data_IF_617842998700
#
_entry.id   IF_617842998700
#
_cell.length_a   1.000
_cell.length_b   1.000
_cell.length_c   1.000
_cell.angle_alpha   90.00
_cell.angle_beta   90.00
_cell.angle_gamma   90.00
#
_symmetry.space_group_name_H-M   'P 1'
#
loop_
_entity.id
_entity.type
_entity.pdbx_description
1 polymer ?
#
# COMPACT_ATOMS: atom_id res chain seq x y z
N UNK A 1 69.03 32.04 -1.35
CA UNK A 1 67.64 31.96 -0.79
C UNK A 1 66.45 31.43 -1.78
N UNK A 2 65.69 30.45 -1.72
CA UNK A 2 64.32 29.98 -2.38
C UNK A 2 63.45 29.43 -1.17
N UNK A 3 62.88 29.90 0.05
CA UNK A 3 62.10 29.57 0.46
C UNK A 3 60.96 28.57 0.13
N UNK A 4 60.96 27.32 -0.37
CA UNK A 4 60.09 26.24 -0.59
C UNK A 4 59.41 25.62 0.51
N UNK A 5 58.33 26.15 0.93
CA UNK A 5 57.66 25.65 1.82
C UNK A 5 57.30 24.55 1.41
N UNK A 6 57.45 23.98 2.59
CA UNK A 6 57.47 22.17 2.80
C UNK A 6 55.70 21.24 1.93
N UNK A 7 55.79 20.26 1.62
CA UNK A 7 54.43 19.87 0.71
C UNK A 7 53.59 19.64 2.00
N UNK A 8 53.89 19.52 3.31
CA UNK A 8 53.58 19.65 4.70
C UNK A 8 52.48 20.37 4.74
N UNK A 9 53.03 21.79 4.18
CA UNK A 9 51.98 22.96 5.15
C UNK A 9 51.02 23.63 3.50
N UNK A 10 51.45 22.80 2.88
CA UNK A 10 50.34 22.95 1.52
C UNK A 10 48.82 21.60 2.01
N UNK A 11 49.41 20.53 2.70
CA UNK A 11 48.23 19.88 3.08
C UNK A 11 47.71 20.40 4.55
N UNK A 12 47.53 21.44 4.86
CA UNK A 12 47.43 22.12 6.11
C UNK A 12 46.02 22.98 6.35
N UNK A 13 46.49 23.63 4.90
CA UNK A 13 45.68 25.17 4.18
C UNK A 13 44.70 24.16 3.05
N UNK A 14 44.06 23.34 3.56
CA UNK A 14 42.41 23.03 3.07
C UNK A 14 41.42 23.61 4.50
N UNK A 15 41.66 24.56 4.50
CA UNK A 15 40.31 25.37 5.50
C UNK A 15 39.06 25.06 5.35
N UNK A 16 38.56 24.18 6.39
CA UNK A 16 37.04 23.93 6.07
C UNK A 16 36.71 24.94 5.63
N UNK A 17 36.16 25.30 4.39
CA UNK A 17 35.01 25.95 3.81
C UNK A 17 33.94 26.14 4.55
N UNK A 18 33.92 26.95 5.78
CA UNK A 18 32.65 26.66 6.54
C UNK A 18 31.75 27.80 5.66
N UNK A 19 30.89 27.49 5.14
CA UNK A 19 29.38 27.98 4.29
C UNK A 19 28.97 28.30 5.89
N UNK A 20 28.33 29.68 5.78
CA UNK A 20 27.11 29.46 6.77
C UNK A 20 25.83 29.16 6.36
N UNK A 21 25.05 29.23 7.28
CA UNK A 21 23.93 28.38 7.67
C UNK A 21 22.91 29.18 6.60
N UNK A 22 22.60 30.37 6.19
CA UNK A 22 21.81 31.02 5.19
C UNK A 22 21.93 30.90 4.04
N UNK A 23 23.32 30.68 3.61
CA UNK A 23 23.73 30.27 2.13
C UNK A 23 23.50 29.34 2.22
N UNK A 24 23.62 28.13 2.96
CA UNK A 24 23.06 26.97 3.12
C UNK A 24 21.62 26.58 2.43
N UNK A 25 20.69 27.50 3.36
CA UNK A 25 19.38 27.28 3.17
C UNK A 25 19.25 28.15 1.36
N UNK A 26 19.71 28.78 1.39
CA UNK A 26 19.54 29.61 -0.10
C UNK A 26 19.98 28.97 -0.99
N UNK A 27 20.87 28.00 -0.76
CA UNK A 27 21.28 26.97 -1.97
C UNK A 27 20.33 25.70 -1.65
N UNK A 28 19.85 25.43 -0.60
CA UNK A 28 18.54 24.67 -0.66
C UNK A 28 17.83 25.17 -1.55
N UNK A 29 17.19 25.86 -1.65
CA UNK A 29 15.85 26.35 -2.44
C UNK A 29 16.29 26.07 -4.01
N UNK A 30 17.49 25.92 -4.67
CA UNK A 30 17.71 25.23 -5.93
C UNK A 30 17.66 24.37 -5.78
N UNK A 31 17.43 23.21 -4.86
CA UNK A 31 17.95 21.84 -5.04
C UNK A 31 16.64 21.48 -4.46
N UNK A 32 16.35 19.70 -5.48
CA UNK A 32 15.45 19.24 -5.40
C UNK A 32 15.39 18.92 -4.12
N UNK A 33 13.85 19.13 -3.47
CA UNK A 33 13.41 18.74 -2.49
C UNK A 33 14.35 17.35 -1.93
N UNK A 34 13.87 16.22 -2.14
CA UNK A 34 14.56 14.86 -2.16
C UNK A 34 16.16 14.95 -2.01
N UNK A 35 17.24 15.78 -2.84
CA UNK A 35 18.24 15.82 -2.69
C UNK A 35 18.51 16.46 -1.36
N UNK A 36 17.92 17.40 -0.83
CA UNK A 36 18.05 18.03 0.16
C UNK A 36 17.59 17.35 1.22
N UNK A 37 16.46 16.66 1.28
CA UNK A 37 16.15 15.60 2.39
C UNK A 37 16.77 14.33 2.67
N UNK A 38 17.73 13.93 1.58
CA UNK A 38 18.13 12.29 1.65
C UNK A 38 19.41 12.48 1.60
N UNK A 39 20.08 13.50 0.84
CA UNK A 39 21.61 13.48 1.02
C UNK A 39 22.04 14.74 1.56
N UNK A 40 21.48 15.75 1.62
CA UNK A 40 22.19 17.05 2.53
C UNK A 40 21.53 16.35 4.40
N UNK A 41 20.38 16.26 4.59
CA UNK A 41 20.33 15.80 5.90
C UNK A 41 21.06 15.00 6.57
N UNK A 42 21.16 13.91 5.68
CA UNK A 42 22.17 12.31 6.15
C UNK A 42 23.54 13.04 6.53
N UNK A 43 24.40 14.19 6.02
CA UNK A 43 25.74 14.11 6.21
C UNK A 43 26.22 14.60 7.25
N UNK A 44 25.45 15.55 8.45
CA UNK A 44 25.71 16.05 10.11
C UNK A 44 24.53 16.29 10.24
N UNK A 45 24.40 16.52 11.87
CA UNK A 45 23.68 16.55 12.45
C UNK A 45 22.61 18.31 12.59
N UNK A 46 24.69 19.27 11.72
CA UNK A 46 23.83 20.82 11.17
C UNK A 46 23.27 20.44 10.30
N UNK A 47 23.29 19.78 8.79
CA UNK A 47 22.67 19.57 7.90
C UNK A 47 21.47 18.93 8.08
N UNK A 48 21.03 18.10 9.24
CA UNK A 48 19.52 17.89 9.02
C UNK A 48 19.16 18.74 9.91
N UNK A 49 19.61 19.78 11.00
CA UNK A 49 18.54 20.77 11.59
C UNK A 49 18.47 21.91 10.50
N UNK A 50 19.42 21.69 9.60
CA UNK A 50 19.01 23.27 8.39
C UNK A 50 18.07 22.77 7.66
N UNK A 51 18.54 21.31 6.88
CA UNK A 51 17.01 20.94 6.15
C UNK A 51 15.71 20.92 6.60
N UNK A 52 15.92 20.54 8.49
CA UNK A 52 14.72 20.79 8.80
C UNK A 52 13.66 22.60 9.22
N UNK A 53 14.72 22.94 9.06
CA UNK A 53 15.04 25.04 9.24
C UNK A 53 14.46 25.18 7.39
N UNK A 54 15.14 24.55 6.31
CA UNK A 54 14.63 24.45 5.11
C UNK A 54 12.71 24.27 4.92
N UNK A 55 12.19 23.22 5.41
CA UNK A 55 11.20 22.08 5.13
C UNK A 55 10.34 22.55 6.16
N UNK A 56 10.56 23.82 6.94
CA UNK A 56 9.79 24.57 8.08
C UNK A 56 7.76 24.10 7.73
N UNK A 57 7.63 24.72 6.62
CA UNK A 57 6.28 24.46 6.29
C UNK A 57 6.04 23.56 5.12
N UNK A 58 7.35 22.93 4.38
CA UNK A 58 7.40 22.42 2.96
C UNK A 58 7.36 20.84 3.17
N UNK A 59 6.00 20.28 3.71
CA UNK A 59 5.71 18.58 3.02
C UNK A 59 6.36 18.20 2.33
N UNK A 60 7.60 17.22 2.12
CA UNK A 60 7.22 16.77 0.66
C UNK A 60 7.39 15.14 0.66
N UNK A 61 7.07 14.15 -0.34
CA UNK A 61 7.17 12.76 -0.84
C UNK A 61 8.40 11.99 -1.02
N UNK A 62 8.67 10.98 -1.03
CA UNK A 62 9.34 10.29 -1.74
C UNK A 62 9.56 10.05 -2.97
N UNK A 63 7.77 10.21 -3.40
CA UNK A 63 7.82 9.99 -5.11
C UNK A 63 7.68 8.75 -5.55
N UNK A 64 8.15 8.19 -6.27
CA UNK A 64 7.87 6.91 -7.13
C UNK A 64 9.65 6.26 -6.75
N UNK A 65 9.80 5.15 -6.25
CA UNK A 65 11.02 4.49 -5.58
C UNK A 65 10.95 3.03 -6.12
N UNK A 66 11.48 2.05 -6.40
CA UNK A 66 12.01 0.70 -6.68
C UNK A 66 12.83 0.13 -5.96
N UNK A 67 12.20 -0.89 -4.98
CA UNK A 67 13.42 -1.81 -4.46
C UNK A 67 13.92 -2.90 -5.39
N UNK A 68 14.80 -3.08 -6.19
CA UNK A 68 15.56 -4.35 -7.05
C UNK A 68 16.60 -4.28 -7.03
N UNK A 69 16.89 -6.02 -7.18
CA UNK A 69 18.16 -6.47 -7.63
C UNK A 69 18.92 -5.41 -8.39
N UNK A 70 20.64 -5.37 -7.42
CA UNK A 70 21.05 -4.54 -8.00
C UNK A 70 22.74 -5.32 -8.28
N UNK A 71 23.48 -4.80 -8.53
CA UNK A 71 25.00 -5.90 -8.59
C UNK A 71 25.32 -6.33 -6.94
N UNK A 72 25.29 -5.66 -6.23
CA UNK A 72 25.80 -5.92 -4.67
C UNK A 72 24.32 -6.23 -3.87
N UNK A 73 23.32 -6.66 -4.54
CA UNK A 73 22.44 -6.95 -3.35
C UNK A 73 21.28 -6.01 -3.93
N UNK A 74 20.30 -5.46 -2.63
CA UNK A 74 19.85 -4.29 -3.33
C UNK A 74 20.15 -3.00 -3.53
N UNK A 75 19.27 -2.73 -4.47
CA UNK A 75 19.39 -1.10 -4.67
C UNK A 75 18.02 -0.74 -4.82
N UNK A 76 17.76 0.63 -4.26
CA UNK A 76 16.65 1.39 -4.40
C UNK A 76 16.99 2.40 -5.86
N UNK A 77 16.29 3.04 -6.30
CA UNK A 77 16.08 3.75 -7.04
C UNK A 77 15.21 4.48 -7.07
N UNK A 78 14.66 5.63 -8.12
CA UNK A 78 13.64 6.32 -8.51
C UNK A 78 13.53 6.15 -9.67
N UNK A 79 12.27 6.20 -10.26
CA UNK A 79 11.98 6.52 -12.09
C UNK A 79 12.65 7.16 -12.59
N UNK A 80 13.89 8.12 -12.22
CA UNK A 80 14.66 8.83 -13.02
C UNK A 80 15.64 8.19 -13.17
N UNK A 81 15.68 6.92 -12.84
CA UNK A 81 17.18 6.25 -12.73
C UNK A 81 18.21 6.59 -11.65
N UNK A 82 17.62 7.79 -10.77
CA UNK A 82 18.78 7.72 -9.12
C UNK A 82 18.59 7.60 -8.67
N UNK A 83 19.57 6.56 -7.68
CA UNK A 83 19.75 6.52 -6.66
C UNK A 83 19.43 7.21 -5.33
N UNK A 84 18.39 6.88 -4.83
CA UNK A 84 18.23 7.54 -3.46
C UNK A 84 19.38 7.15 -2.73
N UNK A 85 20.15 8.07 -1.95
CA UNK A 85 21.15 7.62 -1.01
C UNK A 85 19.69 6.89 0.10
N UNK A 86 20.28 5.84 0.67
CA UNK A 86 19.49 4.89 1.45
C UNK A 86 19.22 5.52 2.84
N UNK A 87 18.36 6.03 3.20
CA UNK A 87 18.34 6.95 4.72
C UNK A 87 18.91 6.04 5.75
N UNK A 88 20.22 6.30 6.51
CA UNK A 88 21.01 5.57 7.30
C UNK A 88 20.62 5.74 8.69
N UNK A 89 19.84 7.00 9.28
CA UNK A 89 18.35 7.45 10.25
C UNK A 89 17.46 7.46 9.80
N UNK A 90 16.35 7.16 10.67
CA UNK A 90 15.03 7.60 10.51
C UNK A 90 14.18 8.59 9.68
N UNK A 91 13.88 8.34 8.36
CA UNK A 91 13.13 9.40 7.65
C UNK A 91 12.74 10.72 8.45
N UNK A 92 13.11 12.26 7.64
CA UNK A 92 12.61 13.12 8.63
C UNK A 92 11.47 13.43 8.84
N UNK A 93 10.63 13.62 9.88
CA UNK A 93 9.76 14.15 9.97
C UNK A 93 8.55 14.68 8.71
N UNK A 94 9.12 15.47 7.65
CA UNK A 94 8.40 16.22 7.10
C UNK A 94 8.39 15.28 5.67
N UNK A 95 8.87 14.25 5.62
CA UNK A 95 8.83 13.40 4.46
C UNK A 95 7.52 12.71 4.99
N UNK A 96 6.24 12.99 4.39
CA UNK A 96 4.78 12.91 4.79
C UNK A 96 3.98 11.60 3.60
N UNK A 97 4.71 10.78 2.76
CA UNK A 97 4.56 9.74 2.07
C UNK A 97 5.29 9.49 0.50
N UNK A 98 4.54 8.88 0.03
CA UNK A 98 5.38 8.49 -1.18
C UNK A 98 4.42 8.18 -2.13
N UNK A 99 4.12 8.14 -3.51
CA UNK A 99 3.19 8.15 -4.68
C UNK A 99 3.09 6.67 -5.08
N UNK A 100 4.71 5.77 -5.31
CA UNK A 100 4.27 4.81 -5.55
C UNK A 100 5.80 3.86 -4.82
N UNK A 101 5.78 2.76 -4.35
CA UNK A 101 6.58 1.46 -4.45
C UNK A 101 6.48 0.05 -5.04
N UNK A 102 7.62 0.44 -5.60
CA UNK A 102 7.64 -0.96 -6.57
C UNK A 102 8.49 -2.02 -5.91
N UNK A 103 8.05 -3.16 -5.32
CA UNK A 103 8.95 -4.18 -4.36
C UNK A 103 9.08 -5.51 -5.76
N UNK A 104 10.42 -5.45 -6.09
CA UNK A 104 10.93 -7.00 -6.78
C UNK A 104 12.47 -7.81 -6.73
N UNK A 105 12.35 -6.88 -5.53
CA UNK A 105 13.60 -7.89 -4.59
C UNK A 105 13.16 -7.46 -2.96
N UNK A 106 13.79 -8.40 -1.82
CA UNK A 106 13.66 -8.41 -0.95
C UNK A 106 15.14 -9.18 -0.37
N UNK A 107 15.93 -8.09 0.69
CA UNK A 107 16.85 -8.99 1.49
C UNK A 107 16.92 -7.82 3.05
N UNK A 108 18.03 -8.20 3.40
CA UNK A 108 18.13 -7.47 5.01
C UNK A 108 18.32 -5.74 5.10
N UNK A 109 18.80 -5.34 3.36
CA UNK A 109 19.00 -3.66 2.85
C UNK A 109 17.24 -3.86 2.88
N UNK A 110 16.52 -3.91 2.61
CA UNK A 110 15.48 -3.99 1.86
C UNK A 110 14.63 -3.72 3.14
N UNK A 111 14.52 -4.70 4.21
CA UNK A 111 13.51 -4.87 5.07
C UNK A 111 13.90 -3.90 6.17
N UNK A 112 15.11 -3.21 6.44
CA UNK A 112 15.88 -2.13 6.93
C UNK A 112 15.06 -0.35 6.30
N UNK A 113 15.45 -0.94 5.02
CA UNK A 113 14.20 0.63 3.98
C UNK A 113 13.04 0.61 4.66
N UNK A 114 12.27 -0.93 4.56
CA UNK A 114 10.64 -0.30 4.88
C UNK A 114 10.18 -0.08 6.40
N UNK A 115 11.62 -0.60 7.40
CA UNK A 115 11.04 -0.44 9.14
C UNK A 115 10.86 0.87 8.91
N UNK A 116 12.21 1.83 8.29
CA UNK A 116 12.48 3.09 8.39
C UNK A 116 11.65 4.19 7.66
N UNK A 117 10.72 3.54 6.61
CA UNK A 117 9.83 4.39 6.11
C UNK A 117 8.04 3.67 6.57
N UNK A 118 8.28 2.66 7.59
CA UNK A 118 7.13 2.22 8.47
C UNK A 118 6.14 3.65 8.87
N UNK A 119 6.57 4.67 9.28
CA UNK A 119 5.36 5.47 10.26
C UNK A 119 4.38 6.33 8.59
N UNK A 120 5.28 6.11 7.58
CA UNK A 120 4.73 6.43 5.96
C UNK A 120 3.53 5.53 5.69
N UNK A 121 3.26 4.25 6.13
CA UNK A 121 2.07 3.64 5.99
C UNK A 121 1.12 3.72 7.07
N UNK A 122 1.85 4.53 7.91
CA UNK A 122 0.28 4.80 9.03
C UNK A 122 -0.69 5.83 8.70
N UNK A 123 0.09 6.79 8.00
CA UNK A 123 -0.93 8.27 7.73
C UNK A 123 -1.88 8.28 7.04
N UNK A 124 -2.23 7.67 5.58
CA UNK A 124 -3.18 8.13 4.25
C UNK A 124 -3.60 6.70 4.18
N UNK A 125 -3.31 5.46 4.55
CA UNK A 125 -3.58 4.27 4.43
C UNK A 125 -3.38 3.65 3.14
N UNK A 126 -2.96 2.09 2.86
CA UNK A 126 -2.40 1.80 2.06
C UNK A 126 -2.69 0.68 1.12
N UNK A 127 -2.21 1.07 -0.34
CA UNK A 127 -2.93 0.84 -1.21
C UNK A 127 -2.17 -0.32 -1.89
N UNK A 128 -2.54 -1.89 -1.69
CA UNK A 128 -1.31 -2.66 -2.32
C UNK A 128 -1.40 -3.38 -3.10
N UNK A 129 -1.16 -4.01 -4.65
CA UNK A 129 -1.09 -4.98 -5.85
C UNK A 129 0.02 -5.61 -5.70
N UNK A 130 -0.39 -7.12 -5.74
CA UNK A 130 0.41 -8.10 -5.52
C UNK A 130 0.37 -8.75 -6.81
N UNK A 131 1.81 -9.25 -7.60
CA UNK A 131 1.64 -10.18 -8.82
C UNK A 131 2.92 -10.72 -8.55
N UNK A 132 2.24 -12.18 -7.77
CA UNK A 132 3.78 -13.21 -7.72
C UNK A 132 3.18 -14.43 -7.46
N UNK A 133 4.01 -15.47 -8.21
CA UNK A 133 3.59 -16.82 -9.12
C UNK A 133 3.94 -17.98 -8.44
N UNK A 134 4.75 -17.80 -7.62
CA UNK A 134 5.46 -18.72 -6.60
C UNK A 134 5.11 -19.08 -5.02
N UNK A 135 5.26 -19.80 -4.43
CA UNK A 135 4.94 -20.34 -3.02
C UNK A 135 6.05 -19.47 -2.22
N UNK A 136 7.44 -19.55 -2.89
CA UNK A 136 8.24 -18.97 -1.93
C UNK A 136 8.17 -17.62 -1.73
N UNK A 137 7.64 -17.17 -2.86
CA UNK A 137 7.22 -15.38 -3.05
C UNK A 137 6.42 -15.16 -2.30
N UNK A 138 5.65 -15.66 -2.12
CA UNK A 138 4.66 -15.69 -1.18
C UNK A 138 4.87 -15.94 -0.27
N UNK A 139 5.71 -16.78 0.94
CA UNK A 139 6.01 -16.84 2.03
C UNK A 139 6.75 -15.62 2.38
N UNK A 140 7.90 -15.53 1.16
CA UNK A 140 8.61 -14.01 1.66
C UNK A 140 8.05 -12.61 2.09
N UNK A 141 6.43 -12.75 1.04
CA UNK A 141 5.30 -11.56 1.21
C UNK A 141 5.13 -11.55 2.55
N UNK A 142 4.88 -13.10 2.79
CA UNK A 142 4.32 -13.24 4.07
C UNK A 142 4.99 -12.75 5.14
N UNK A 143 6.34 -13.26 5.74
CA UNK A 143 7.26 -13.00 6.18
C UNK A 143 8.19 -11.36 6.86
N UNK A 144 8.34 -11.21 5.61
CA UNK A 144 9.08 -10.12 5.34
C UNK A 144 8.82 -8.99 4.78
N UNK A 145 7.36 -8.82 4.16
CA UNK A 145 6.56 -7.63 3.88
C UNK A 145 5.34 -7.39 4.78
N UNK A 146 4.59 -7.87 4.68
CA UNK A 146 3.08 -8.04 4.90
C UNK A 146 3.27 -7.49 6.33
N UNK A 147 4.31 -8.03 7.44
CA UNK A 147 3.95 -7.09 8.91
C UNK A 147 4.42 -5.74 8.76
N UNK A 148 4.46 -4.68 7.39
CA UNK A 148 5.16 -3.47 7.71
C UNK A 148 3.59 -3.31 7.27
N UNK A 149 2.33 -3.30 6.23
CA UNK A 149 1.75 -2.83 5.61
C UNK A 149 0.62 -3.59 5.91
N UNK A 150 0.36 -4.49 6.79
CA UNK A 150 -0.78 -5.39 7.34
C UNK A 150 -1.68 -4.22 7.36
N UNK A 151 -1.78 -3.60 8.93
CA UNK A 151 -2.62 -2.59 9.94
C UNK A 151 -3.36 -1.32 8.87
N UNK A 152 -2.50 -0.91 8.17
CA UNK A 152 -2.94 0.40 6.87
C UNK A 152 -3.49 -0.10 5.45
N UNK A 153 -3.65 -1.41 5.24
CA UNK A 153 -4.03 -1.70 4.08
C UNK A 153 -5.46 -1.34 3.77
N UNK A 154 -5.63 -0.28 2.96
CA UNK A 154 -6.88 0.17 2.47
C UNK A 154 -7.46 -0.34 1.56
N UNK A 155 -6.70 -0.89 0.62
CA UNK A 155 -7.17 -1.16 -0.78
C UNK A 155 -6.54 -2.11 -1.15
N UNK A 156 -6.82 -3.31 -1.77
CA UNK A 156 -6.51 -4.44 -2.20
C UNK A 156 -6.88 -4.81 -3.86
N UNK A 157 -5.97 -5.00 -4.51
CA UNK A 157 -5.66 -5.51 -5.93
C UNK A 157 -5.08 -6.87 -5.92
N UNK A 158 -5.62 -7.97 -6.48
CA UNK A 158 -5.11 -8.89 -6.72
C UNK A 158 -5.58 -9.95 -7.87
N UNK A 159 -5.44 -10.73 -8.46
CA UNK A 159 -5.99 -12.02 -9.21
C UNK A 159 -6.48 -12.95 -8.31
N UNK A 160 -7.71 -13.97 -8.78
CA UNK A 160 -8.25 -15.30 -7.64
C UNK A 160 -7.44 -15.92 -7.33
N UNK A 161 -6.03 -16.31 -8.06
CA UNK A 161 -4.87 -17.04 -7.81
C UNK A 161 -4.37 -16.61 -6.28
N UNK A 162 -3.96 -15.15 -6.52
CA UNK A 162 -3.34 -14.78 -4.88
C UNK A 162 -3.97 -14.57 -3.99
N UNK A 163 -5.40 -14.66 -3.95
CA UNK A 163 -6.33 -14.98 -2.45
C UNK A 163 -6.01 -16.08 -2.13
N UNK A 164 -5.59 -17.14 -2.96
CA UNK A 164 -5.80 -18.28 -2.68
C UNK A 164 -4.24 -18.36 -1.66
N UNK A 165 -3.49 -18.39 -2.42
CA UNK A 165 -1.92 -18.10 -1.68
C UNK A 165 -2.19 -17.08 -0.13
N UNK A 166 -2.42 -16.04 -0.18
CA UNK A 166 -2.52 -15.46 0.75
C UNK A 166 -3.02 -16.02 2.16
N UNK A 167 -4.77 -16.44 1.86
CA UNK A 167 -5.22 -17.56 2.43
C UNK A 167 -4.43 -19.13 3.02
N UNK A 168 -3.69 -19.46 2.68
CA UNK A 168 -3.24 -20.36 2.93
C UNK A 168 -2.22 -19.90 4.38
N UNK A 169 -1.91 -18.55 4.72
CA UNK A 169 -1.24 -17.95 5.50
C UNK A 169 -1.83 -17.71 6.45
N UNK A 170 -3.25 -17.45 6.43
CA UNK A 170 -4.35 -16.58 7.12
C UNK A 170 -5.28 -16.91 6.84
N UNK A 171 -6.49 -18.08 7.02
CA UNK A 171 -7.48 -18.14 6.12
C UNK A 171 -8.87 -17.10 6.14
N UNK A 172 -8.52 -15.83 7.57
CA UNK A 172 -9.15 -14.47 7.68
C UNK A 172 -8.65 -13.20 7.16
N UNK A 173 -7.52 -13.57 6.30
CA UNK A 173 -6.41 -12.74 6.29
C UNK A 173 -7.50 -10.93 6.16
N UNK A 174 -8.40 -10.77 4.99
CA UNK A 174 -9.14 -10.27 4.96
C UNK A 174 -9.42 -9.08 5.64
N UNK A 175 -10.56 -10.14 6.61
CA UNK A 175 -11.40 -9.70 7.98
C UNK A 175 -10.15 -9.22 8.96
N UNK A 176 -8.96 -9.70 9.09
CA UNK A 176 -8.09 -9.38 9.52
C UNK A 176 -6.90 -7.96 9.12
N UNK A 177 -7.57 -7.42 8.12
CA UNK A 177 -6.98 -6.64 7.60
C UNK A 177 -8.42 -5.28 8.24
N UNK A 178 -7.71 -4.51 9.14
CA UNK A 178 -9.09 -3.80 10.09
C UNK A 178 -9.31 -2.03 8.96
N UNK A 179 -8.34 -1.85 8.11
CA UNK A 179 -8.50 -0.63 7.33
C UNK A 179 -9.02 -0.92 5.96
N UNK A 180 -9.12 -2.04 6.11
CA UNK A 180 -9.60 -2.68 4.55
C UNK A 180 -10.74 -2.41 4.09
N UNK A 181 -10.60 -1.50 2.91
CA UNK A 181 -12.27 -0.82 3.00
C UNK A 181 -12.77 -1.20 1.07
N UNK A 182 -11.48 -1.54 0.08
CA UNK A 182 -11.59 -2.14 -1.12
C UNK A 182 -10.65 -2.99 -1.63
N UNK A 183 -11.65 -4.01 -2.45
CA UNK A 183 -10.82 -4.75 -3.00
C UNK A 183 -11.23 -4.90 -4.47
N UNK A 184 -10.34 -5.31 -5.73
CA UNK A 184 -10.51 -5.12 -6.83
C UNK A 184 -9.84 -6.32 -7.33
N UNK A 185 -11.02 -7.61 -7.74
CA UNK A 185 -10.68 -8.64 -8.01
C UNK A 185 -11.18 -8.80 -9.23
N UNK A 186 -10.40 -8.98 -10.26
CA UNK A 186 -11.28 -9.46 -11.50
C UNK A 186 -11.13 -10.92 -11.70
N UNK A 187 -12.50 -11.33 -12.28
CA UNK A 187 -13.01 -12.83 -12.64
C UNK A 187 -13.13 -13.21 -10.86
N UNK A 188 -13.33 -12.85 -9.88
CA UNK A 188 -13.85 -13.60 -8.64
C UNK A 188 -14.93 -12.70 -8.29
N UNK A 189 -15.89 -13.63 -7.84
CA UNK A 189 -16.96 -13.76 -7.53
C UNK A 189 -17.65 -14.35 -6.07
N UNK A 190 -17.86 -13.44 -5.24
CA UNK A 190 -18.13 -13.52 -3.45
C UNK A 190 -19.62 -15.18 -3.96
N UNK A 191 -18.99 -16.31 -2.90
CA UNK A 191 -19.73 -16.96 -2.87
C UNK A 191 -20.64 -17.85 -1.66
N UNK A 192 -21.40 -18.15 -1.60
CA UNK A 192 -22.23 -18.36 -0.42
C UNK A 192 -22.31 -20.22 -0.12
N UNK A 193 -22.08 -19.93 0.95
CA UNK A 193 -22.14 -19.53 2.32
C UNK A 193 -20.97 -18.95 2.64
N UNK A 194 -21.20 -17.70 3.35
CA UNK A 194 -20.23 -16.96 3.47
C UNK A 194 -19.16 -17.36 4.86
N UNK A 195 -18.02 -17.83 4.21
CA UNK A 195 -16.86 -18.73 5.30
C UNK A 195 -15.59 -18.32 4.69
N UNK A 196 -14.82 -18.14 5.80
CA UNK A 196 -13.42 -18.05 5.76
C UNK A 196 -12.49 -18.62 6.40
N UNK A 197 -12.78 -19.57 7.47
CA UNK A 197 -12.00 -20.83 7.63
C UNK A 197 -11.08 -21.50 6.71
N UNK A 198 -10.52 -22.61 7.35
CA UNK A 198 -9.34 -22.90 6.23
C UNK A 198 -9.87 -23.68 4.72
N UNK A 199 -11.23 -24.48 5.16
CA UNK A 199 -11.60 -25.04 4.10
C UNK A 199 -12.21 -24.40 2.84
N UNK A 200 -13.00 -22.69 3.47
CA UNK A 200 -13.64 -21.94 2.59
C UNK A 200 -12.98 -21.83 0.88
N UNK A 201 -13.29 -21.32 0.68
CA UNK A 201 -13.16 -20.82 -0.80
C UNK A 201 -12.72 -19.55 -1.07
N UNK A 202 -11.71 -18.87 -1.80
CA UNK A 202 -11.72 -17.81 -1.82
C UNK A 202 -12.72 -16.82 -2.07
N UNK A 203 -13.64 -17.39 -2.90
CA UNK A 203 -14.78 -16.59 -2.98
C UNK A 203 -15.76 -16.42 -1.80
N UNK A 204 -15.88 -17.89 -0.69
CA UNK A 204 -16.39 -17.66 0.28
C UNK A 204 -15.80 -16.36 1.09
N UNK A 205 -14.61 -16.52 1.37
CA UNK A 205 -14.10 -15.51 2.05
C UNK A 205 -14.07 -13.73 1.33
N UNK A 206 -14.55 -13.90 0.60
CA UNK A 206 -14.73 -12.55 -0.08
C UNK A 206 -15.96 -12.07 0.62
N UNK A 207 -16.74 -13.19 0.49
CA UNK A 207 -18.27 -12.73 0.90
C UNK A 207 -18.51 -12.78 2.68
N UNK A 208 -17.59 -13.50 3.22
CA UNK A 208 -17.43 -13.31 4.53
C UNK A 208 -17.04 -11.97 5.16
N UNK A 209 -15.83 -11.35 4.26
CA UNK A 209 -15.43 -9.89 4.14
C UNK A 209 -16.82 -9.20 4.01
N UNK A 210 -17.32 -9.18 2.78
CA UNK A 210 -18.11 -8.39 2.26
C UNK A 210 -19.12 -8.21 3.15
N UNK A 211 -19.76 -9.38 3.89
CA UNK A 211 -20.82 -9.44 5.55
C UNK A 211 -20.09 -9.12 6.32
N UNK A 212 -19.04 -8.97 6.55
CA UNK A 212 -18.97 -8.55 7.90
C UNK A 212 -19.01 -6.61 8.04
N UNK A 213 -19.80 -6.07 9.12
CA UNK A 213 -19.75 -4.50 9.53
C UNK A 213 -18.11 -4.21 9.26
N UNK A 214 -17.85 -2.97 8.99
CA UNK A 214 -17.16 -2.18 9.47
C UNK A 214 -17.15 -1.16 10.69
N UNK A 215 -16.55 -1.15 11.51
CA UNK A 215 -16.32 -0.29 12.80
C UNK A 215 -16.41 0.95 12.39
N UNK A 216 -16.24 1.49 11.48
CA UNK A 216 -16.49 3.16 10.69
C UNK A 216 -17.60 3.30 9.77
N UNK A 217 -18.63 2.53 9.91
CA UNK A 217 -19.85 2.11 9.44
C UNK A 217 -19.79 2.74 8.15
N UNK A 218 -18.80 2.38 7.10
CA UNK A 218 -18.33 2.93 5.81
C UNK A 218 -18.49 1.61 4.76
N UNK A 219 -19.17 1.99 3.92
CA UNK A 219 -19.57 0.75 2.53
C UNK A 219 -18.20 0.17 2.41
N UNK A 220 -17.82 -1.26 2.49
CA UNK A 220 -17.21 -1.89 1.85
C UNK A 220 -17.16 -1.87 0.08
N UNK A 221 -15.99 -1.90 -0.66
CA UNK A 221 -15.94 -1.66 -1.91
C UNK A 221 -15.36 -2.95 -2.46
N UNK A 222 -16.21 -3.45 -3.67
CA UNK A 222 -15.81 -4.18 -4.20
C UNK A 222 -15.74 -4.12 -5.40
N UNK A 223 -14.48 -4.54 -6.27
CA UNK A 223 -14.40 -4.15 -7.64
C UNK A 223 -14.66 -5.35 -8.62
N UNK A 224 -15.18 -5.40 -9.52
CA UNK A 224 -14.84 -6.51 -10.83
C UNK A 224 -14.81 -6.04 -11.90
N UNK A 225 -14.18 -6.46 -12.77
CA UNK A 225 -14.45 -6.29 -14.36
C UNK A 225 -15.31 -7.04 -15.09
N UNK A 226 -16.11 -8.30 -14.33
CA UNK A 226 -16.60 -9.16 -15.04
C UNK A 226 -18.21 -9.09 -14.52
N UNK A 227 -19.18 -9.05 -15.19
CA UNK A 227 -20.57 -9.54 -14.28
C UNK A 227 -20.29 -11.57 -14.15
N UNK A 228 -20.71 -12.08 -13.42
CA UNK A 228 -20.96 -13.55 -13.06
C UNK A 228 -22.57 -13.43 -13.24
N UNK A 229 -22.95 -14.70 -13.75
CA UNK A 229 -24.31 -15.18 -13.94
C UNK A 229 -25.09 -15.52 -12.74
N UNK A 230 -23.86 -15.80 -11.32
CA UNK A 230 -23.88 -15.49 -10.10
C UNK A 230 -24.72 -14.51 -9.48
N UNK A 231 -24.54 -13.48 -10.55
CA UNK A 231 -25.23 -12.30 -9.37
C UNK A 231 -26.63 -12.48 -8.81
N UNK A 232 -27.63 -13.98 -9.61
CA UNK A 232 -28.68 -13.87 -9.26
C UNK A 232 -28.60 -15.11 -7.54
N UNK A 233 -27.79 -15.82 -7.45
CA UNK A 233 -27.39 -16.32 -5.71
C UNK A 233 -27.54 -15.31 -5.07
N UNK A 234 -26.71 -14.02 -5.05
CA UNK A 234 -26.20 -12.80 -4.33
C UNK A 234 -27.53 -12.26 -4.20
N UNK A 235 -28.58 -11.67 -5.27
CA UNK A 235 -29.88 -11.69 -5.00
C UNK A 235 -30.95 -12.47 -3.94
N UNK A 236 -31.09 -13.59 -4.67
CA UNK A 236 -31.57 -14.58 -3.25
C UNK A 236 -31.36 -14.63 -1.94
N UNK A 237 -29.73 -14.97 -1.93
CA UNK A 237 -29.47 -14.51 -0.21
C UNK A 237 -29.70 -13.24 0.28
N UNK A 238 -29.92 -11.92 -0.84
CA UNK A 238 -30.07 -10.76 0.17
C UNK A 238 -31.91 -11.08 0.24
N UNK A 239 -32.78 -11.31 -0.62
CA UNK A 239 -33.81 -11.58 -0.01
C UNK A 239 -34.08 -12.32 1.18
N UNK A 240 -33.46 -13.58 1.45
CA UNK A 240 -33.75 -14.62 2.72
C UNK A 240 -32.86 -14.58 3.50
N UNK A 241 -32.10 -13.15 3.36
CA UNK A 241 -30.99 -13.05 4.62
C UNK A 241 -32.18 -12.33 6.12
N UNK A 242 -31.77 -13.53 7.02
CA UNK A 242 -32.67 -12.85 8.19
C UNK A 242 -31.83 -12.60 9.33
N UNK A 243 -30.35 -12.25 8.95
CA UNK A 243 -30.13 -11.84 9.95
C UNK A 243 -29.69 -10.07 10.75
N UNK A 244 -30.15 -9.66 11.72
CA UNK A 244 -30.07 -8.45 12.12
C UNK A 244 -28.69 -7.87 12.34
N UNK A 245 -27.86 -7.52 11.82
CA UNK A 245 -26.63 -7.00 11.81
C UNK A 245 -26.63 -6.17 9.85
N UNK A 246 -26.77 -5.06 10.12
CA UNK A 246 -26.92 -4.01 9.03
C UNK A 246 -25.09 -3.82 8.55
N UNK A 247 -25.63 -4.27 6.73
CA UNK A 247 -24.23 -4.63 6.43
C UNK A 247 -24.06 -3.81 4.79
N UNK A 248 -23.18 -2.86 5.03
CA UNK A 248 -23.13 -1.54 4.02
C UNK A 248 -21.80 -2.14 2.74
N UNK A 249 -22.49 -2.46 1.79
CA UNK A 249 -21.60 -2.58 0.79
C UNK A 249 -22.16 -1.75 -0.55
N UNK A 250 -21.22 -1.71 -1.82
CA UNK A 250 -21.17 -1.26 -2.99
C UNK A 250 -20.12 -2.44 -3.81
N UNK A 251 -20.53 -2.60 -4.57
CA UNK A 251 -20.10 -3.40 -5.53
C UNK A 251 -20.05 -2.79 -7.00
N UNK A 252 -18.99 -2.93 -7.94
CA UNK A 252 -18.68 -2.05 -9.12
C UNK A 252 -18.29 -2.96 -10.20
N UNK A 253 -19.45 -2.54 -10.75
CA UNK A 253 -18.50 -3.27 -12.51
C UNK A 253 -19.16 -2.62 -13.85
N UNK A 254 -19.02 -2.99 -14.50
CA UNK A 254 -18.91 -2.24 -16.19
C UNK A 254 -20.06 -3.05 -16.88
N UNK A 255 -20.92 -3.23 -16.46
CA UNK A 255 -22.64 -3.46 -16.90
C UNK A 255 -23.99 -3.93 -16.15
N UNK A 256 -24.76 -3.87 -16.64
CA UNK A 256 -26.23 -3.43 -16.19
C UNK A 256 -27.05 -4.53 -15.72
N UNK A 257 -27.30 -4.52 -14.35
CA UNK A 257 -28.86 -5.47 -13.86
C UNK A 257 -29.71 -5.07 -12.75
N UNK A 258 -31.19 -4.23 -12.60
CA UNK A 258 -31.92 -4.93 -12.16
C UNK A 258 -32.05 -4.19 -10.32
N UNK A 259 -33.05 -3.35 -9.43
CA UNK A 259 -33.16 -3.02 -8.17
C UNK A 259 -34.20 -3.99 -8.05
N UNK A 260 -34.10 -4.39 -6.40
CA UNK A 260 -34.14 -4.79 -5.16
C UNK A 260 -34.37 -4.05 -4.13
N UNK A 261 -35.46 -4.81 -3.24
CA UNK A 261 -35.74 -4.00 -2.01
C UNK A 261 -36.09 -5.30 -1.24
N UNK A 262 -35.76 -5.16 0.34
CA UNK A 262 -35.75 -5.91 1.16
C UNK A 262 -36.53 -5.21 2.03
N UNK A 263 -38.20 -5.69 2.69
CA UNK A 263 -38.63 -4.60 3.54
C UNK A 263 -38.54 -5.03 5.01
N UNK A 264 -37.81 -6.58 5.17
CA UNK A 264 -37.63 -7.11 6.31
C UNK A 264 -36.60 -6.74 7.54
N UNK A 265 -35.65 -6.54 6.95
CA UNK A 265 -34.49 -6.06 7.06
C UNK A 265 -34.08 -4.52 7.40
N UNK A 266 -35.07 -3.62 6.55
CA UNK A 266 -34.73 -2.35 6.36
C UNK A 266 -33.96 -1.85 5.51
N UNK A 267 -33.46 -2.46 4.67
CA UNK A 267 -32.01 -2.40 3.65
C UNK A 267 -32.32 -2.03 2.37
N UNK A 268 -32.21 -2.17 1.20
CA UNK A 268 -32.13 -1.92 -0.31
C UNK A 268 -31.47 -2.27 -0.76
N UNK A 269 -31.03 -3.33 -1.91
CA UNK A 269 -29.58 -3.58 -2.57
C UNK A 269 -30.16 -2.90 -3.67
N UNK A 270 -29.51 -2.00 -4.27
CA UNK A 270 -29.93 -0.93 -5.40
C UNK A 270 -29.11 -1.32 -6.63
N UNK A 271 -29.52 -1.23 -8.18
CA UNK A 271 -28.64 -1.48 -8.99
C UNK A 271 -28.83 0.09 -10.02
N UNK A 272 -27.55 0.55 -9.75
CA UNK A 272 -27.61 1.84 -10.42
C UNK A 272 -26.69 2.13 -11.21
N UNK A 273 -26.93 3.39 -12.40
CA UNK A 273 -25.45 3.68 -13.34
C UNK A 273 -25.47 4.87 -13.00
N UNK A 274 -24.12 4.49 -12.80
CA UNK A 274 -23.56 5.98 -12.40
C UNK A 274 -22.58 6.80 -13.80
N UNK A 275 -22.30 5.70 -14.69
CA UNK A 275 -21.83 6.45 -15.87
C UNK A 275 -22.21 6.17 -17.30
N UNK A 276 -22.08 6.34 -18.29
CA UNK A 276 -21.93 5.28 -19.72
C UNK A 276 -21.41 3.51 -19.70
N UNK A 277 -20.50 3.61 -18.72
CA UNK A 277 -19.62 2.42 -18.75
C UNK A 277 -19.65 2.12 -16.92
N UNK A 278 -20.12 2.41 -16.32
CA UNK A 278 -20.00 1.74 -15.25
C UNK A 278 -21.33 1.70 -14.42
N UNK A 279 -21.69 0.72 -13.33
CA UNK A 279 -22.36 0.29 -12.61
C UNK A 279 -22.33 -0.19 -11.05
N UNK A 280 -22.96 0.34 -10.13
CA UNK A 280 -22.87 0.14 -8.79
C UNK A 280 -24.32 -0.71 -8.64
N UNK A 281 -23.89 -1.77 -7.64
CA UNK A 281 -24.76 -2.10 -6.81
C UNK A 281 -24.32 -1.63 -5.39
N UNK A 282 -25.33 -1.42 -4.52
CA UNK A 282 -25.38 -0.78 -3.50
C UNK A 282 -26.23 -1.81 -2.61
N UNK A 283 -25.72 -1.78 -1.72
CA UNK A 283 -26.53 -2.54 -0.45
C UNK A 283 -26.45 -1.10 1.17
N UNK A 284 -27.90 -0.79 1.29
CA UNK A 284 -28.08 0.27 2.33
C UNK A 284 -28.74 0.59 3.36
N UNK A 285 -29.45 0.79 3.89
CA UNK A 285 -30.27 0.84 4.87
C UNK A 285 -31.04 2.42 3.64
N UNK A 286 -32.56 1.70 4.12
CA UNK A 286 -33.72 2.22 3.39
C UNK A 286 -33.89 4.06 3.32
N UNK A 287 -33.90 4.16 4.94
CA UNK A 287 -33.71 5.63 5.19
C UNK A 287 -31.95 5.66 5.42
N UNK A 288 -31.42 7.19 4.42
CA UNK A 288 -29.81 7.17 4.58
C UNK A 288 -30.15 8.51 3.72
N UNK A 289 -28.71 9.21 4.68
CA UNK A 289 -28.55 10.29 4.19
C UNK A 289 -27.55 10.39 2.81
N UNK A 290 -28.15 10.73 1.81
CA UNK A 290 -28.40 10.69 0.26
C UNK A 290 -27.55 11.38 -0.42
N UNK A 291 -26.61 12.50 0.17
CA UNK A 291 -25.56 13.46 -0.07
C UNK A 291 -24.40 12.50 -0.15
N UNK A 292 -24.09 11.96 1.52
CA UNK A 292 -23.19 11.21 1.86
C UNK A 292 -22.75 9.97 1.38
N UNK A 293 -23.98 9.15 1.01
CA UNK A 293 -23.86 8.26 0.28
C UNK A 293 -23.69 8.58 -1.34
N UNK A 294 -23.96 9.59 -2.34
CA UNK A 294 -23.54 9.98 -3.50
C UNK A 294 -21.96 10.40 -3.08
N UNK A 295 -21.43 10.90 -1.88
CA UNK A 295 -20.02 10.85 -1.88
C UNK A 295 -18.92 9.65 -2.10
N UNK A 296 -19.83 9.19 -1.40
CA UNK A 296 -19.43 7.66 -1.05
C UNK A 296 -19.26 6.53 -1.95
N UNK A 297 -20.71 6.38 -3.02
CA UNK A 297 -20.76 6.08 -4.33
C UNK A 297 -19.82 6.87 -5.39
N UNK A 298 -19.75 8.37 -4.87
CA UNK A 298 -18.91 8.79 -6.47
C UNK A 298 -17.08 8.28 -5.88
N UNK A 299 -16.57 8.31 -4.27
CA UNK A 299 -15.77 7.71 -4.32
C UNK A 299 -14.96 6.27 -4.51
N UNK A 300 -16.19 5.33 -4.55
CA UNK A 300 -16.26 4.22 -5.17
C UNK A 300 -15.98 4.12 -6.43
N UNK A 301 -16.06 4.69 -7.64
CA UNK A 301 -16.84 4.95 -9.09
C UNK A 301 -15.16 5.69 -9.39
N UNK A 302 -14.69 6.80 -8.66
CA UNK A 302 -13.75 7.53 -9.46
C UNK A 302 -12.17 6.78 -9.03
N UNK A 303 -11.90 6.04 -7.77
CA UNK A 303 -11.21 5.21 -7.72
C UNK A 303 -10.45 4.95 -8.61
N UNK A 304 -8.92 5.69 -8.85
CA UNK A 304 -8.15 5.29 -10.22
C UNK A 304 -6.97 4.63 -9.32
N UNK A 305 -6.48 3.43 -9.30
CA UNK A 305 -5.15 2.41 -8.88
C UNK A 305 -3.52 3.29 -9.42
N UNK A 306 -3.65 3.82 -10.81
CA UNK A 306 -2.81 4.41 -11.46
C UNK A 306 -2.43 5.81 -11.04
N UNK A 307 -2.94 7.12 -10.24
CA UNK A 307 -3.35 8.01 -9.72
C UNK A 307 -3.25 8.20 -7.70
N UNK A 308 -3.52 7.26 -7.52
CA UNK A 308 -3.30 7.50 -6.16
C UNK A 308 -1.84 7.64 -5.21
N UNK A 309 -1.36 8.50 -4.23
CA UNK A 309 -0.54 8.36 -3.28
C UNK A 309 -1.14 7.09 -2.92
N UNK A 310 0.52 6.55 -1.65
CA UNK A 310 0.71 5.55 -0.94
C UNK A 310 0.74 3.74 -1.57
N UNK A 311 0.79 4.14 -3.05
CA UNK A 311 0.71 2.82 -3.29
C UNK A 311 2.10 1.78 -3.21
N UNK A 312 1.85 0.60 -3.31
CA UNK A 312 2.44 -0.47 -3.36
C UNK A 312 2.57 -1.70 -4.37
N UNK A 313 3.39 -2.08 -5.06
CA UNK A 313 3.52 -3.13 -6.05
C UNK A 313 4.27 -3.85 -5.58
N UNK A 314 3.93 -5.12 -5.25
CA UNK A 314 5.28 -6.46 -4.91
C UNK A 314 4.97 -7.56 -6.28
N UNK A 315 5.94 -7.70 -6.58
CA UNK A 315 5.97 -8.33 -7.81
C UNK A 315 8.08 -9.13 -7.57
N UNK A 316 7.52 -9.97 -6.86
CA UNK A 316 9.04 -11.12 -6.84
C UNK A 316 8.88 -11.85 -7.91
N UNK A 317 10.22 -12.19 -8.31
CA UNK A 317 10.43 -13.39 -8.85
C UNK A 317 11.54 -14.31 -8.52
N UNK A 318 11.84 -15.31 -8.68
CA UNK A 318 12.44 -16.08 -7.81
C UNK A 318 13.96 -16.43 -8.20
N UNK A 319 14.37 -15.67 -9.08
CA UNK A 319 15.78 -15.68 -10.26
C UNK A 319 16.70 -14.74 -8.88
N UNK A 320 16.43 -14.33 -7.89
CA UNK A 320 17.50 -14.04 -6.95
C UNK A 320 17.39 -13.89 -5.65
N UNK A 321 16.34 -14.56 -4.58
CA UNK A 321 16.12 -14.35 -3.57
C UNK A 321 17.23 -15.11 -2.50
N UNK A 322 17.37 -14.62 -1.99
CA UNK A 322 18.83 -15.02 -1.25
C UNK A 322 18.48 -15.23 0.46
N UNK A 323 17.83 -16.34 0.72
CA UNK A 323 17.23 -16.11 2.25
C UNK A 323 18.45 -15.71 3.66
N UNK A 324 18.31 -15.30 4.29
CA UNK A 324 18.62 -14.91 5.43
C UNK A 324 18.73 -16.81 6.03
N UNK A 325 20.22 -17.10 6.04
CA UNK A 325 20.41 -18.37 6.01
C UNK A 325 19.92 -18.29 7.73
N UNK A 326 19.22 -19.29 8.47
CA UNK A 326 19.12 -19.81 9.50
C UNK A 326 20.45 -19.88 10.44
N UNK A 327 20.44 -19.45 11.43
CA UNK A 327 21.49 -19.89 12.77
C UNK A 327 21.53 -21.13 12.92
N UNK A 328 23.00 -21.22 12.12
CA UNK A 328 23.64 -23.13 12.51
C UNK A 328 22.97 -23.68 14.18
N UNK A 329 22.53 -24.69 14.28
CA UNK A 329 22.09 -25.46 15.17
C UNK A 329 23.76 -25.75 15.72
N UNK A 330 24.36 -25.39 16.81
CA UNK A 330 25.32 -25.37 17.69
C UNK A 330 25.61 -27.15 17.30
N UNK A 331 26.48 -27.98 17.21
CA UNK A 331 26.15 -29.34 17.72
C UNK A 331 26.74 -29.37 18.44
N UNK A 332 25.88 -29.71 19.63
CA UNK A 332 26.24 -30.53 21.08
C UNK A 332 27.48 -31.76 20.43
N UNK A 333 28.52 -31.53 21.11
CA UNK A 333 29.39 -32.68 21.16
C UNK A 333 29.31 -33.43 22.77
#
# INVERSE_FOLDING_TARGET
MSDNASEEEQRHQMEEIFICDDVLLEVFAFVRPFSVGLKMALISDRFDALVDAHFKTRKWSLGRLRIRRGKNGTEIVKSSGRRPPIPQRPIPNKVIGFKRIEISYIDQTAIEFLERIRGLFDTSGTNVYMNTHDDRSWEIVWQNIWPFINDNICCISLVPFHLNCLRQFSPGILRNCARLRSIHANGLWPELPAEDNAGASSKQAVAKWLHTPRGDGMPKVFRSSFLSAKLEGLKSSFVNASSSESVNYIFCFWLVLGTLKNKLTGERLTLRQFNKDKWLLVRCPIVREEDKWANWEKEATEWKWGRHWNAITISLSDRGIVCPSEPKKAKQL
#
